data_IF_816834285871
#
_entry.id   IF_816834285871
#
_cell.length_a   1.000
_cell.length_b   1.000
_cell.length_c   1.000
_cell.angle_alpha   90.00
_cell.angle_beta   90.00
_cell.angle_gamma   90.00
#
_symmetry.space_group_name_H-M   'P 1'
#
loop_
_entity.id
_entity.type
_entity.pdbx_description
1 polymer ?
#
# COMPACT_ATOMS: atom_id res chain seq x y z
N UNK A 1 13.14 -1.30 19.49
CA UNK A 1 14.58 -2.19 18.91
C UNK A 1 14.34 -3.10 17.62
N UNK A 2 15.22 -2.64 17.01
CA UNK A 2 15.46 -3.52 15.38
C UNK A 2 15.76 -5.01 15.47
N UNK A 3 14.66 -5.82 14.80
CA UNK A 3 14.76 -7.00 14.73
C UNK A 3 15.71 -7.39 13.61
N UNK A 4 16.01 -8.28 12.87
CA UNK A 4 16.76 -9.18 11.95
C UNK A 4 15.19 -9.20 11.11
N UNK A 5 14.14 -9.48 11.27
CA UNK A 5 12.94 -9.61 10.97
C UNK A 5 12.54 -7.92 10.36
N UNK A 6 13.13 -6.89 10.76
CA UNK A 6 12.94 -5.80 10.50
C UNK A 6 13.59 -5.55 9.18
N UNK A 7 14.39 -6.18 9.16
CA UNK A 7 16.09 -6.23 7.40
C UNK A 7 15.44 -7.18 6.61
N UNK A 8 15.22 -8.55 7.03
CA UNK A 8 14.69 -9.53 6.27
C UNK A 8 13.17 -9.83 6.17
N UNK A 9 12.89 -9.32 5.15
CA UNK A 9 11.24 -9.35 4.67
C UNK A 9 10.41 -9.98 3.41
N UNK A 10 9.69 -11.30 4.20
CA UNK A 10 9.55 -11.43 2.62
C UNK A 10 7.83 -10.55 1.76
N UNK A 11 8.07 -10.07 0.51
CA UNK A 11 6.74 -9.47 0.02
C UNK A 11 7.55 -9.63 -1.46
N UNK A 12 6.63 -8.74 -2.01
CA UNK A 12 7.11 -9.11 -3.53
C UNK A 12 7.33 -7.77 -4.21
N UNK A 13 8.07 -8.50 -5.65
CA UNK A 13 8.88 -7.05 -6.18
C UNK A 13 8.31 -6.31 -7.27
N UNK A 14 8.34 -5.12 -7.65
CA UNK A 14 9.76 -5.37 -8.06
C UNK A 14 10.34 -4.48 -6.70
N UNK A 15 9.44 -3.40 -5.95
CA UNK A 15 9.93 -2.61 -5.09
C UNK A 15 9.31 -2.92 -3.45
N UNK A 16 10.20 -2.24 -2.62
CA UNK A 16 9.82 -2.43 -1.26
C UNK A 16 8.80 -1.10 -0.83
N UNK A 17 9.71 0.28 -1.23
CA UNK A 17 9.10 0.75 -1.29
C UNK A 17 7.89 1.67 -1.90
N UNK A 18 7.73 1.14 -3.20
CA UNK A 18 6.75 1.56 -4.64
C UNK A 18 5.97 0.36 -4.74
N UNK A 19 5.99 -1.01 -3.87
CA UNK A 19 4.97 -1.67 -4.39
C UNK A 19 4.75 -2.11 -2.88
N UNK A 20 5.53 -3.00 -2.23
CA UNK A 20 4.74 -3.37 -0.55
C UNK A 20 4.31 -2.40 0.14
N UNK A 21 5.05 -1.21 0.38
CA UNK A 21 4.65 0.18 0.96
C UNK A 21 3.39 0.69 0.17
N UNK A 22 3.04 0.66 -0.87
CA UNK A 22 1.69 1.24 -1.50
C UNK A 22 0.61 -0.30 -1.30
N UNK A 23 0.98 -1.29 -1.18
CA UNK A 23 -0.12 -2.53 -0.38
C UNK A 23 -0.64 -2.45 0.78
N UNK A 24 0.95 -2.69 1.43
CA UNK A 24 0.55 -1.97 3.11
C UNK A 24 -0.35 -1.13 3.35
N UNK A 25 -0.15 0.23 2.69
CA UNK A 25 -1.15 1.16 3.16
C UNK A 25 -2.61 0.87 2.48
N UNK A 26 -2.75 0.07 1.29
CA UNK A 26 -4.08 -0.03 0.81
C UNK A 26 -4.82 -1.05 2.04
N UNK A 27 -4.17 -1.84 2.61
CA UNK A 27 -4.41 -3.16 3.65
C UNK A 27 -4.68 -1.91 4.85
N UNK A 28 -4.08 -1.24 5.31
CA UNK A 28 -4.28 -0.51 6.25
C UNK A 28 -5.77 0.62 6.65
N UNK A 29 -5.65 1.08 5.24
CA UNK A 29 -7.01 1.66 4.66
C UNK A 29 -8.01 0.73 4.78
N UNK A 30 -8.22 -0.06 4.55
CA UNK A 30 -9.42 -1.18 4.44
C UNK A 30 -9.40 -1.07 5.77
N UNK A 31 -8.20 -1.87 6.71
CA UNK A 31 -8.51 -2.91 7.93
C UNK A 31 -9.29 -1.32 8.94
N UNK A 32 -9.18 0.19 8.92
CA UNK A 32 -9.58 1.15 9.42
C UNK A 32 -11.18 1.03 9.14
N UNK A 33 -11.25 0.70 7.65
CA UNK A 33 -12.92 1.09 7.85
C UNK A 33 -13.54 -0.02 7.91
N UNK A 34 -13.23 -1.36 8.51
CA UNK A 34 -13.93 -2.17 8.52
C UNK A 34 -13.81 -2.06 10.25
N UNK A 35 -12.53 -2.16 11.22
CA UNK A 35 -12.80 -1.03 12.34
C UNK A 35 -13.30 0.14 12.88
N UNK A 36 -14.03 0.31 11.87
CA UNK A 36 -14.85 1.75 12.14
C UNK A 36 -16.22 1.45 11.57
N UNK A 37 -16.58 -0.13 11.43
CA UNK A 37 -17.56 -0.23 10.66
C UNK A 37 -18.63 0.80 9.78
N UNK A 38 -17.67 1.39 8.87
CA UNK A 38 -17.93 2.25 8.01
C UNK A 38 -17.82 1.49 6.29
N UNK A 39 -16.83 0.39 6.31
CA UNK A 39 -16.88 -0.20 4.85
C UNK A 39 -18.13 -0.29 4.08
N UNK A 40 -19.13 -1.00 4.77
CA UNK A 40 -20.29 -1.40 3.96
C UNK A 40 -21.09 0.21 3.23
N UNK A 41 -20.80 1.28 3.81
CA UNK A 41 -20.81 2.32 3.27
C UNK A 41 -20.11 3.15 1.88
N UNK A 42 -19.22 2.69 1.88
CA UNK A 42 -18.31 3.10 1.04
C UNK A 42 -18.47 2.53 -0.20
N UNK A 43 -19.03 3.97 -1.23
CA UNK A 43 -19.21 3.41 -2.62
C UNK A 43 -18.25 3.88 -3.73
N UNK A 44 -17.10 4.77 -2.77
CA UNK A 44 -15.78 5.03 -4.00
C UNK A 44 -14.85 5.33 -2.78
N UNK A 45 -13.77 4.42 -3.44
CA UNK A 45 -12.27 5.34 -3.17
C UNK A 45 -11.47 5.77 -4.23
N UNK A 46 -10.82 6.35 -3.52
CA UNK A 46 -9.68 7.70 -4.47
C UNK A 46 -8.33 7.88 -3.84
N UNK A 47 -7.21 7.07 -4.47
CA UNK A 47 -6.00 7.35 -4.26
C UNK A 47 -5.54 8.28 -5.29
N UNK A 48 -4.81 9.55 -4.50
CA UNK A 48 -3.58 10.18 -4.99
C UNK A 48 -2.09 9.55 -4.87
N UNK A 49 -1.30 9.94 -6.21
CA UNK A 49 -0.31 9.50 -5.83
C UNK A 49 1.15 10.47 -5.66
N UNK A 50 1.85 10.89 -5.08
CA UNK A 50 2.73 12.39 -4.77
C UNK A 50 4.06 12.19 -5.16
N UNK A 51 4.92 13.18 -5.28
CA UNK A 51 6.28 12.91 -5.75
C UNK A 51 6.72 11.82 -6.79
N UNK A 52 8.04 11.29 -5.70
CA UNK A 52 8.33 9.95 -6.31
C UNK A 52 7.87 8.89 -6.67
N UNK A 53 6.91 8.73 -5.41
CA UNK A 53 5.82 7.48 -6.11
C UNK A 53 5.33 7.72 -7.15
N UNK A 54 4.96 8.83 -7.53
CA UNK A 54 4.15 9.12 -8.74
C UNK A 54 5.03 9.20 -9.92
N UNK A 55 6.24 9.62 -9.54
CA UNK A 55 7.03 9.73 -11.19
C UNK A 55 7.69 8.49 -11.17
N UNK A 56 7.78 7.91 -10.54
CA UNK A 56 8.31 5.80 -11.26
C UNK A 56 7.08 4.97 -10.73
N UNK A 57 5.77 5.28 -10.95
CA UNK A 57 4.59 4.11 -9.85
C UNK A 57 4.56 3.15 -11.02
N UNK A 58 4.18 3.82 -12.29
CA UNK A 58 3.92 2.66 -13.07
C UNK A 58 5.08 1.69 -13.59
N UNK A 59 6.28 1.87 -13.20
CA UNK A 59 7.31 1.03 -13.74
C UNK A 59 7.94 -0.18 -12.35
N UNK A 60 6.82 0.30 -11.39
CA UNK A 60 7.05 -0.30 -10.21
C UNK A 60 5.96 -1.06 -9.88
N UNK A 61 4.64 -0.69 -10.73
CA UNK A 61 3.54 -1.54 -10.54
C UNK A 61 2.64 -1.20 -9.17
N UNK A 62 2.93 0.50 -8.69
CA UNK A 62 2.13 1.31 -7.49
C UNK A 62 1.11 1.21 -7.27
N UNK A 63 0.30 1.55 -8.52
CA UNK A 63 -0.81 1.56 -9.30
C UNK A 63 -1.87 0.23 -8.62
N UNK A 64 -1.43 -0.67 -9.65
CA UNK A 64 -1.94 -2.67 -9.16
C UNK A 64 -1.47 -2.25 -7.57
N UNK A 65 -0.52 -2.48 -7.03
CA UNK A 65 -0.05 -2.26 -5.20
C UNK A 65 -1.23 -1.71 -4.59
N UNK A 66 -1.15 -1.02 -4.81
CA UNK A 66 -2.53 -0.05 -3.68
C UNK A 66 -3.71 -0.85 -3.75
N UNK A 67 -3.97 -1.45 -4.84
CA UNK A 67 -5.80 -2.02 -5.39
C UNK A 67 -5.31 -3.46 -4.10
N UNK A 68 -4.21 -4.04 -4.80
CA UNK A 68 -4.40 -5.58 -4.17
C UNK A 68 -4.40 -5.47 -2.69
#
# INVERSE_FOLDING_TARGET
>A
MISVFDIFKIGIGPSSSHTVGPMKAGKQFTDDLIARHILTDVTRVVVDVYGSLSLTGKGHHTDIAIIM
#
